data_IF_827464303137
#
_entry.id   IF_827464303137
#
_cell.length_a   1.000
_cell.length_b   1.000
_cell.length_c   1.000
_cell.angle_alpha   90.00
_cell.angle_beta   90.00
_cell.angle_gamma   90.00
#
_symmetry.space_group_name_H-M   'P 1'
#
loop_
_entity.id
_entity.type
_entity.pdbx_description
1 polymer ?
#
# COMPACT_ATOMS: atom_id res chain seq x y z
N UNK A 1 -8.05 9.90 15.78
CA UNK A 1 -6.85 9.36 14.76
C UNK A 1 -7.25 8.98 13.50
N UNK A 2 -6.76 9.46 12.50
CA UNK A 2 -6.68 9.86 11.02
C UNK A 2 -6.42 8.66 10.30
N UNK A 3 -6.66 7.60 9.95
CA UNK A 3 -5.55 6.46 9.46
C UNK A 3 -5.10 7.42 7.95
N UNK A 4 -3.29 6.96 7.68
CA UNK A 4 -3.10 7.06 6.77
C UNK A 4 -3.67 5.87 5.30
N UNK A 5 -3.68 6.00 4.42
CA UNK A 5 -4.41 4.77 3.55
C UNK A 5 -4.18 4.97 2.04
N UNK A 6 -3.35 3.72 1.48
CA UNK A 6 -3.33 3.69 -0.24
C UNK A 6 -4.68 3.77 -0.63
N UNK A 7 -5.18 4.79 -1.41
CA UNK A 7 -6.09 4.46 -2.30
C UNK A 7 -6.21 4.19 -3.43
N UNK A 8 -6.22 3.21 -4.07
CA UNK A 8 -6.15 2.33 -5.41
C UNK A 8 -7.20 1.70 -6.24
N UNK A 9 -7.27 1.38 -7.49
CA UNK A 9 -8.02 0.54 -8.03
C UNK A 9 -7.80 -0.91 -7.93
N UNK A 10 -8.99 -1.76 -7.40
CA UNK A 10 -9.19 -2.81 -7.05
C UNK A 10 -8.34 -4.40 -7.65
N UNK A 11 -8.12 -4.22 -9.70
CA UNK A 11 -8.07 -4.49 -9.89
C UNK A 11 -6.37 -4.16 -10.31
N UNK A 12 -5.64 -3.75 -9.91
CA UNK A 12 -4.28 -3.31 -10.01
C UNK A 12 -3.83 -3.81 -9.09
N UNK A 13 -4.40 -3.34 -7.13
CA UNK A 13 -3.77 -3.66 -6.18
C UNK A 13 -3.90 -5.67 -6.21
N UNK A 14 -4.87 -5.97 -6.81
CA UNK A 14 -4.93 -7.65 -6.97
C UNK A 14 -4.22 -8.21 -8.03
N UNK A 15 -3.22 -7.47 -8.92
CA UNK A 15 -2.50 -8.28 -9.74
C UNK A 15 -1.01 -7.56 -9.15
N UNK A 16 -0.91 -7.48 -8.31
CA UNK A 16 0.15 -7.51 -6.79
C UNK A 16 -0.11 -8.21 -5.91
N UNK A 17 -1.13 -8.77 -5.75
CA UNK A 17 -1.22 -9.70 -4.56
C UNK A 17 -1.71 -9.19 -3.54
N UNK A 18 -2.09 -7.84 -3.61
CA UNK A 18 -3.07 -7.00 -2.28
C UNK A 18 -4.35 -7.30 -1.96
N UNK A 19 -5.03 -8.34 -1.51
CA UNK A 19 -6.27 -8.81 -1.57
C UNK A 19 -6.22 -8.92 0.30
N UNK A 20 -7.74 -9.25 0.89
CA UNK A 20 -8.32 -10.02 1.74
C UNK A 20 -7.85 -11.29 2.35
N UNK A 21 -6.92 -11.95 1.82
CA UNK A 21 -6.28 -13.12 1.88
C UNK A 21 -4.46 -12.84 2.43
N UNK A 22 -4.41 -11.38 2.17
CA UNK A 22 -3.17 -10.88 2.03
C UNK A 22 -2.57 -9.96 3.49
N UNK A 23 -2.45 -10.92 4.89
CA UNK A 23 -2.50 -10.08 5.94
C UNK A 23 -1.19 -10.35 6.60
N UNK A 24 -0.73 -9.32 7.42
CA UNK A 24 0.39 -9.35 7.97
C UNK A 24 1.66 -9.11 7.46
N UNK A 25 1.33 -8.46 6.24
CA UNK A 25 2.60 -8.06 4.94
C UNK A 25 2.73 -6.59 4.82
N UNK A 26 3.56 -6.27 4.60
CA UNK A 26 4.29 -4.85 4.35
C UNK A 26 3.96 -4.42 2.96
N UNK A 27 3.23 -3.36 2.76
CA UNK A 27 2.89 -2.52 1.55
C UNK A 27 4.10 -1.40 1.23
N UNK A 28 4.81 -0.93 0.73
CA UNK A 28 5.57 -0.47 0.12
C UNK A 28 5.10 0.93 -1.21
N UNK A 29 5.19 1.79 -0.84
CA UNK A 29 4.35 2.87 -1.96
C UNK A 29 5.16 4.38 -1.48
N UNK A 30 5.11 5.03 -2.64
CA UNK A 30 5.55 5.83 -2.73
C UNK A 30 4.97 7.24 -3.94
N UNK A 31 4.79 8.04 -3.21
CA UNK A 31 3.70 9.32 -4.41
C UNK A 31 3.89 10.64 -3.18
N UNK A 32 2.60 11.86 -3.88
CA UNK A 32 2.29 12.48 -3.70
C UNK A 32 1.49 12.23 -2.28
N UNK A 33 1.99 12.87 -0.64
CA UNK A 33 0.88 12.93 0.25
C UNK A 33 -0.62 13.83 -0.27
N UNK A 34 -1.47 13.80 -0.33
CA UNK A 34 -2.67 14.20 -0.40
C UNK A 34 -3.89 14.23 0.54
N UNK A 35 -5.29 14.40 0.77
CA UNK A 35 -6.01 14.33 1.34
C UNK A 35 -7.53 13.92 0.90
N UNK A 36 -8.04 12.55 1.37
CA UNK A 36 -8.82 11.77 0.78
C UNK A 36 -9.75 11.68 2.09
N UNK A 37 -11.05 12.67 2.31
CA UNK A 37 -12.09 12.25 3.22
C UNK A 37 -11.58 13.42 4.07
N UNK A 38 -11.56 12.23 5.96
CA UNK A 38 -11.52 12.30 6.65
C UNK A 38 -9.88 12.45 7.04
N UNK A 39 -8.44 11.78 5.99
CA UNK A 39 -7.19 11.54 6.20
C UNK A 39 -6.27 11.66 5.35
N UNK A 40 -5.05 11.79 5.26
CA UNK A 40 -4.23 11.43 4.69
C UNK A 40 -3.80 10.41 3.46
N UNK A 41 -3.70 10.50 2.54
CA UNK A 41 -3.59 9.22 1.19
C UNK A 41 -2.54 9.58 0.11
N UNK A 42 -1.98 8.07 0.14
CA UNK A 42 -1.28 8.65 -1.36
C UNK A 42 -2.54 8.04 -2.37
N UNK A 43 -2.99 8.66 -3.81
CA UNK A 43 -3.38 7.92 -4.88
C UNK A 43 -3.23 8.54 -6.23
N UNK A 44 -3.50 7.30 -6.85
CA UNK A 44 -2.96 7.96 -8.81
C UNK A 44 -1.39 6.84 -8.85
N UNK A 45 -1.35 5.93 -8.39
CA UNK A 45 0.05 5.36 -8.33
C UNK A 45 -0.54 4.79 -9.81
N UNK A 46 0.99 4.53 -10.38
CA UNK A 46 1.32 3.90 -11.60
C UNK A 46 1.75 1.98 -10.77
N UNK A 47 1.76 1.51 -11.50
CA UNK A 47 2.25 0.07 -11.56
C UNK A 47 3.32 0.09 -10.87
N UNK A 48 4.43 0.75 -10.85
CA UNK A 48 5.90 0.70 -10.34
C UNK A 48 5.79 1.74 -8.65
N UNK A 49 4.87 1.94 -8.71
CA UNK A 49 4.73 3.31 -7.64
C UNK A 49 4.55 2.60 -5.87
N UNK A 50 3.99 1.03 -6.11
CA UNK A 50 3.63 0.27 -4.80
C UNK A 50 3.70 -0.87 -5.41
N UNK A 51 4.11 -1.56 -4.28
CA UNK A 51 4.34 -2.88 -4.01
C UNK A 51 3.87 -3.71 -2.91
N UNK A 52 3.79 -5.20 -2.90
CA UNK A 52 3.58 -6.00 -1.51
C UNK A 52 5.40 -6.64 -1.68
N UNK A 53 5.42 -5.94 -0.21
CA UNK A 53 7.38 -6.38 -0.24
C UNK A 53 7.31 -8.17 -0.37
N UNK A 54 8.14 -8.61 -0.81
CA UNK A 54 8.50 -10.15 -0.79
C UNK A 54 8.86 -10.23 0.76
N UNK A 55 7.97 -11.71 1.36
CA UNK A 55 8.00 -11.94 2.62
C UNK A 55 9.65 -12.08 3.14
N UNK A 56 10.47 -12.39 2.52
CA UNK A 56 12.15 -12.97 2.90
C UNK A 56 12.74 -11.33 3.28
N UNK A 57 12.20 -10.15 3.13
CA UNK A 57 12.38 -9.05 3.59
C UNK A 57 11.55 -8.13 4.67
N UNK A 58 10.99 -8.91 5.13
CA UNK A 58 10.37 -8.60 6.34
C UNK A 58 11.05 -8.22 7.70
N UNK A 59 12.50 -9.12 7.73
CA UNK A 59 13.42 -8.47 8.66
C UNK A 59 13.48 -7.31 8.97
N UNK A 60 13.61 -6.15 7.58
CA UNK A 60 14.15 -4.79 7.78
C UNK A 60 12.79 -4.17 8.38
N UNK A 61 11.80 -4.45 8.83
CA UNK A 61 10.64 -3.66 9.02
C UNK A 61 10.47 -4.51 10.48
N UNK A 62 10.35 -6.03 10.66
CA UNK A 62 10.01 -6.46 12.04
C UNK A 62 11.18 -5.62 13.22
N UNK A 63 9.98 -4.81 14.02
CA UNK A 63 11.35 -4.34 15.09
C UNK A 63 11.67 -5.44 16.57
#
# INVERSE_FOLDING_TARGET
MRDFYLKEEHGISSSKGINDKTRERYVLMWGEVGTSGIGLCIEGLSWGEFALLPAQYNYLLDT
#
